data_IF_491321186850
#
_entry.id   IF_491321186850
#
_cell.length_a   1.000
_cell.length_b   1.000
_cell.length_c   1.000
_cell.angle_alpha   90.00
_cell.angle_beta   90.00
_cell.angle_gamma   90.00
#
_symmetry.space_group_name_H-M   'P 1'
#
loop_
_entity.id
_entity.type
_entity.pdbx_description
1 polymer ?
#
# COMPACT_ATOMS: atom_id res chain seq x y z
N UNK A 1 -11.57 48.96 -17.46
CA UNK A 1 -11.87 47.48 -17.58
C UNK A 1 -11.01 46.39 -17.32
N UNK A 2 -9.98 46.35 -18.79
CA UNK A 2 -8.86 45.23 -18.98
C UNK A 2 -7.81 45.29 -17.60
N UNK A 3 -7.81 46.54 -17.09
CA UNK A 3 -6.21 46.46 -16.33
C UNK A 3 -6.46 45.82 -14.55
N UNK A 4 -7.79 45.17 -14.40
CA UNK A 4 -7.94 44.57 -13.07
C UNK A 4 -8.19 43.59 -13.58
N UNK A 5 -8.26 42.83 -14.21
CA UNK A 5 -8.20 41.23 -15.01
C UNK A 5 -7.04 41.25 -15.27
N UNK A 6 -5.88 41.59 -15.80
CA UNK A 6 -4.46 41.49 -15.98
C UNK A 6 -3.78 41.44 -14.46
N UNK A 7 -4.05 42.65 -13.30
CA UNK A 7 -3.44 42.55 -12.41
C UNK A 7 -3.89 41.20 -11.47
N UNK A 8 -5.26 40.68 -11.20
CA UNK A 8 -5.71 39.68 -11.18
C UNK A 8 -5.43 38.35 -11.76
N UNK A 9 -5.26 38.14 -12.83
CA UNK A 9 -4.30 36.80 -13.19
C UNK A 9 -2.65 36.97 -12.91
N UNK A 10 -2.19 37.91 -13.10
CA UNK A 10 -0.66 38.55 -11.90
C UNK A 10 -0.38 37.96 -10.66
N UNK A 11 -1.62 38.10 -10.23
CA UNK A 11 -1.61 37.95 -8.35
C UNK A 11 -1.93 36.40 -8.02
N UNK A 12 -2.63 35.75 -9.50
CA UNK A 12 -2.72 34.24 -9.43
C UNK A 12 -1.94 33.14 -10.10
N UNK A 13 -0.75 33.95 -10.87
CA UNK A 13 0.11 33.09 -11.28
C UNK A 13 1.18 33.46 -10.40
N UNK A 14 1.43 34.06 -9.47
CA UNK A 14 2.10 34.18 -8.46
C UNK A 14 1.60 33.51 -6.87
N UNK A 15 0.49 33.58 -7.54
CA UNK A 15 -0.09 32.68 -6.45
C UNK A 15 0.10 31.23 -6.28
N UNK A 16 0.35 30.48 -7.54
CA UNK A 16 0.92 29.13 -7.97
C UNK A 16 2.27 29.03 -8.35
N UNK A 17 3.11 30.16 -8.24
CA UNK A 17 4.54 29.95 -8.24
C UNK A 17 5.27 30.33 -6.76
N UNK A 18 5.33 29.33 -6.10
CA UNK A 18 5.94 29.51 -4.77
C UNK A 18 5.50 29.49 -3.39
N UNK A 19 4.37 29.07 -3.41
CA UNK A 19 3.70 28.60 -1.75
C UNK A 19 4.39 26.99 -1.99
N UNK A 20 5.79 26.84 -2.24
CA UNK A 20 6.25 25.52 -1.33
C UNK A 20 6.28 25.78 0.05
N UNK A 21 4.99 25.34 0.37
CA UNK A 21 5.10 24.62 1.37
C UNK A 21 6.35 24.07 1.93
N UNK A 22 7.36 23.98 2.15
CA UNK A 22 8.32 23.27 2.68
C UNK A 22 7.87 22.29 3.58
N UNK A 23 6.56 21.23 3.57
CA UNK A 23 7.02 20.60 3.81
C UNK A 23 7.70 19.29 3.60
N UNK A 24 7.88 18.70 4.93
CA UNK A 24 8.88 17.34 4.59
C UNK A 24 8.09 16.50 3.25
N UNK A 25 8.80 16.39 2.34
CA UNK A 25 8.44 15.65 1.33
C UNK A 25 9.42 13.88 1.93
N UNK A 26 8.71 13.25 2.54
CA UNK A 26 9.08 11.94 3.18
C UNK A 26 8.57 10.82 2.06
N UNK A 27 9.19 9.56 1.71
CA UNK A 27 9.04 8.32 0.51
C UNK A 27 7.22 7.91 1.08
N UNK A 28 6.87 7.74 -0.15
CA UNK A 28 5.66 7.58 -0.34
C UNK A 28 4.87 6.26 0.26
N UNK A 29 6.24 5.44 0.55
CA UNK A 29 5.67 3.93 1.58
C UNK A 29 6.16 4.55 2.91
N UNK A 30 6.38 5.41 3.21
CA UNK A 30 6.77 5.91 4.82
C UNK A 30 5.64 5.80 5.74
N UNK A 31 5.84 5.27 6.38
CA UNK A 31 4.79 4.35 7.69
C UNK A 31 5.25 5.21 8.98
N UNK A 32 4.83 5.43 9.68
CA UNK A 32 5.04 6.28 11.40
C UNK A 32 5.17 5.02 12.33
N UNK A 33 6.44 4.53 12.80
CA UNK A 33 6.86 3.80 14.03
C UNK A 33 5.82 3.83 15.64
N UNK A 34 5.30 3.34 16.00
CA UNK A 34 4.90 3.26 17.02
C UNK A 34 6.18 3.61 18.34
N UNK A 35 5.96 4.65 19.46
CA UNK A 35 6.89 4.86 19.98
C UNK A 35 7.52 3.46 20.96
N UNK A 36 7.20 2.48 20.98
CA UNK A 36 8.15 1.60 21.61
C UNK A 36 8.96 1.14 20.52
N UNK A 37 8.34 0.71 19.40
CA UNK A 37 9.27 0.44 18.37
C UNK A 37 10.62 1.13 18.40
N UNK A 38 10.46 2.62 17.99
CA UNK A 38 11.64 3.75 18.19
C UNK A 38 11.95 3.38 19.19
N UNK A 39 11.86 3.55 20.70
CA UNK A 39 12.82 3.07 21.19
C UNK A 39 13.55 1.95 21.02
N UNK A 40 13.16 0.73 20.96
CA UNK A 40 13.90 -0.41 20.95
C UNK A 40 14.58 0.25 19.33
N UNK A 41 14.60 0.94 18.49
CA UNK A 41 16.07 1.52 17.33
C UNK A 41 16.57 2.24 17.91
N UNK A 42 16.58 3.12 19.09
CA UNK A 42 17.27 4.09 19.58
C UNK A 42 18.87 3.78 20.02
N UNK A 43 19.75 4.43 19.36
CA UNK A 43 21.28 3.96 20.08
C UNK A 43 21.36 4.58 21.61
N UNK A 44 20.75 5.97 21.72
CA UNK A 44 20.91 6.47 23.48
C UNK A 44 19.68 6.55 24.08
N UNK A 45 19.28 6.12 24.99
CA UNK A 45 18.28 6.73 25.81
C UNK A 45 18.13 7.48 26.50
N UNK A 46 18.08 8.15 27.60
CA UNK A 46 18.38 8.95 28.65
C UNK A 46 16.71 9.26 29.16
N UNK A 47 16.85 9.61 30.76
CA UNK A 47 16.00 10.66 31.33
C UNK A 47 16.49 11.41 31.96
N UNK A 48 16.05 12.71 31.78
CA UNK A 48 17.18 14.00 32.24
C UNK A 48 16.19 15.24 31.97
N UNK A 49 16.86 16.27 33.21
CA UNK A 49 16.07 17.23 33.31
C UNK A 49 16.54 18.39 32.58
N UNK A 50 15.80 18.98 31.90
CA UNK A 50 16.78 20.51 31.35
C UNK A 50 16.85 21.86 32.56
N UNK A 51 18.31 21.89 32.73
CA UNK A 51 18.94 23.13 33.36
C UNK A 51 18.68 24.48 32.85
N UNK A 52 19.28 24.42 31.69
CA UNK A 52 19.71 26.23 31.00
C UNK A 52 19.52 25.56 29.24
N UNK A 53 19.03 26.97 28.63
CA UNK A 53 18.69 26.71 27.36
C UNK A 53 19.78 27.74 26.91
N UNK A 54 20.80 27.49 25.80
CA UNK A 54 21.78 28.54 25.03
C UNK A 54 21.41 28.58 23.39
N UNK A 55 21.19 30.15 23.25
CA UNK A 55 20.70 29.98 22.24
C UNK A 55 21.97 30.10 21.18
N UNK A 56 21.86 29.57 19.65
CA UNK A 56 22.95 29.00 19.19
C UNK A 56 23.23 30.39 18.39
N UNK A 57 24.45 31.24 18.16
CA UNK A 57 24.50 32.53 17.58
C UNK A 57 23.65 32.52 15.99
N UNK A 58 22.87 33.41 15.42
CA UNK A 58 22.76 33.73 13.73
C UNK A 58 23.70 33.81 13.14
N UNK A 59 24.79 33.26 12.12
CA UNK A 59 26.32 33.46 12.14
C UNK A 59 27.28 32.40 12.62
N UNK A 60 27.07 31.40 12.70
CA UNK A 60 28.33 30.42 13.67
C UNK A 60 29.42 30.94 12.73
N UNK A 61 30.81 31.21 13.21
CA UNK A 61 32.26 31.57 12.47
C UNK A 61 32.20 30.02 11.98
N UNK A 62 33.63 30.54 11.16
CA UNK A 62 33.86 29.04 9.85
C UNK A 62 34.32 27.70 10.33
N UNK A 63 33.84 27.33 12.02
CA UNK A 63 33.95 26.52 11.92
C UNK A 63 32.22 25.35 12.00
N UNK A 64 31.16 26.07 11.31
CA UNK A 64 30.22 25.49 11.17
C UNK A 64 29.76 25.13 9.81
N UNK A 65 30.96 25.33 9.11
CA UNK A 65 31.18 24.96 7.74
C UNK A 65 31.14 23.23 7.54
N UNK A 66 31.65 22.34 8.84
CA UNK A 66 32.24 21.30 9.12
C UNK A 66 30.85 20.20 9.44
N UNK A 67 30.15 20.41 9.93
CA UNK A 67 28.66 19.96 10.28
C UNK A 67 28.18 19.59 8.89
N UNK A 68 28.39 19.66 7.40
CA UNK A 68 28.06 19.11 6.66
C UNK A 68 28.45 18.08 6.64
N UNK A 69 28.03 17.13 6.67
CA UNK A 69 28.51 15.59 6.59
C UNK A 69 28.62 15.37 5.13
N UNK A 70 29.64 14.67 4.82
CA UNK A 70 29.68 14.06 3.38
C UNK A 70 29.77 13.08 2.69
N UNK A 71 27.94 13.23 2.89
CA UNK A 71 27.11 11.85 2.44
C UNK A 71 26.40 12.09 1.48
N UNK A 72 26.10 11.90 -0.20
CA UNK A 72 25.57 12.19 -1.30
C UNK A 72 24.31 11.66 -1.30
N UNK A 73 23.31 11.30 -0.52
CA UNK A 73 21.96 11.00 -0.63
C UNK A 73 21.34 12.13 -0.13
N UNK A 74 20.15 12.76 -0.54
CA UNK A 74 19.42 14.10 -0.10
C UNK A 74 18.22 13.71 0.79
N UNK A 75 18.49 14.30 2.62
CA UNK A 75 18.28 14.15 3.38
C UNK A 75 18.13 16.06 3.02
N UNK A 76 17.03 16.71 3.27
CA UNK A 76 17.20 18.20 3.30
C UNK A 76 17.52 18.54 4.62
N UNK A 77 18.65 18.61 4.93
CA UNK A 77 19.10 19.40 5.63
C UNK A 77 20.04 20.68 4.79
N UNK A 78 19.45 21.29 3.87
CA UNK A 78 19.63 22.66 2.42
C UNK A 78 18.77 23.49 3.55
N UNK A 79 17.41 23.64 4.11
CA UNK A 79 16.66 24.55 4.54
C UNK A 79 16.82 24.66 6.43
N UNK A 80 17.52 24.35 6.59
CA UNK A 80 17.52 25.15 8.07
C UNK A 80 18.41 26.57 8.10
N UNK A 81 18.51 26.65 6.95
CA UNK A 81 18.88 28.65 7.14
C UNK A 81 18.07 29.18 8.16
N UNK A 82 16.77 29.08 8.09
CA UNK A 82 15.70 29.46 9.15
C UNK A 82 15.45 29.31 10.21
N UNK A 83 15.83 27.88 10.67
CA UNK A 83 15.57 27.36 11.82
C UNK A 83 16.15 28.13 13.09
N UNK A 84 15.70 28.30 14.11
CA UNK A 84 16.02 28.37 15.52
C UNK A 84 16.86 27.76 16.06
N UNK A 85 18.25 27.69 15.98
CA UNK A 85 18.59 26.30 16.59
C UNK A 85 19.67 26.89 17.87
N UNK A 86 19.59 25.65 18.79
CA UNK A 86 19.70 25.83 20.18
C UNK A 86 20.26 24.91 20.88
N UNK A 87 21.50 25.09 21.78
CA UNK A 87 21.38 23.90 22.58
C UNK A 87 20.76 24.24 24.00
N UNK A 88 20.67 22.79 24.62
CA UNK A 88 20.32 22.75 26.18
C UNK A 88 21.64 22.32 27.24
N UNK A 89 21.38 22.63 28.55
CA UNK A 89 22.53 21.73 29.68
C UNK A 89 21.16 21.12 30.20
N UNK A 90 21.65 19.69 30.14
CA UNK A 90 20.79 18.45 30.57
C UNK A 90 20.81 18.38 31.65
N UNK A 91 20.62 17.55 32.84
CA UNK A 91 21.08 16.97 33.69
C UNK A 91 20.18 15.38 34.02
N UNK A 92 21.05 14.26 34.13
CA UNK A 92 20.54 13.00 33.95
C UNK A 92 19.97 12.55 35.19
N UNK A 93 18.56 12.52 35.27
CA UNK A 93 17.68 11.87 36.50
C UNK A 93 18.09 10.45 36.92
N UNK A 94 18.69 9.07 35.69
CA UNK A 94 18.59 7.92 36.64
C UNK A 94 19.82 7.64 35.56
N UNK A 95 20.56 6.74 36.22
CA UNK A 95 21.55 5.57 35.46
C UNK A 95 21.12 5.17 34.20
N UNK A 96 21.59 4.89 33.28
CA UNK A 96 21.43 4.42 32.08
C UNK A 96 22.04 2.99 31.93
N UNK A 97 20.95 2.04 31.92
CA UNK A 97 21.56 0.55 32.04
C UNK A 97 20.94 0.31 30.66
N UNK A 98 21.65 0.23 29.33
CA UNK A 98 22.13 -0.36 28.62
C UNK A 98 23.03 -0.13 27.39
N UNK A 99 23.56 -1.41 27.05
CA UNK A 99 24.62 -1.74 26.55
C UNK A 99 25.48 -0.43 25.39
N UNK A 100 26.46 0.26 26.21
CA UNK A 100 27.60 0.75 25.72
C UNK A 100 27.37 1.46 25.33
N UNK A 101 27.73 3.00 25.27
CA UNK A 101 28.69 4.22 24.43
C UNK A 101 28.75 5.17 25.70
N UNK A 102 27.61 5.16 26.17
CA UNK A 102 27.89 6.69 27.39
C UNK A 102 27.63 6.05 28.94
N UNK A 103 28.97 5.61 29.28
CA UNK A 103 28.36 5.40 31.42
C UNK A 103 27.73 6.71 32.12
N UNK A 104 27.29 7.17 31.31
CA UNK A 104 26.82 8.25 32.95
C UNK A 104 26.07 8.44 34.01
N UNK A 105 26.79 8.72 35.21
CA UNK A 105 25.53 8.74 36.38
C UNK A 105 25.13 9.69 36.18
N UNK A 106 23.98 9.24 36.86
CA UNK A 106 23.04 9.94 37.67
C UNK A 106 23.33 11.61 38.42
N UNK A 107 22.91 12.67 37.76
CA UNK A 107 23.51 14.14 38.37
C UNK A 107 24.47 14.25 37.26
N UNK A 108 25.12 13.47 36.12
CA UNK A 108 26.15 14.27 35.11
C UNK A 108 25.16 15.08 34.46
N UNK A 109 26.09 15.83 33.98
CA UNK A 109 25.77 17.26 32.64
C UNK A 109 26.51 17.14 31.73
N UNK A 110 25.11 17.18 30.98
CA UNK A 110 25.37 16.88 29.30
C UNK A 110 24.84 18.18 28.25
N UNK A 111 25.56 18.95 27.24
CA UNK A 111 24.98 19.65 26.08
C UNK A 111 24.51 19.05 25.14
N UNK A 112 23.43 18.85 25.10
CA UNK A 112 22.58 18.88 23.82
C UNK A 112 22.14 19.97 22.60
N UNK A 113 23.17 19.69 21.81
CA UNK A 113 22.95 20.32 20.55
C UNK A 113 22.20 20.40 19.34
N UNK A 114 21.87 20.92 18.65
CA UNK A 114 20.81 20.27 17.38
C UNK A 114 18.84 20.66 17.53
N UNK A 115 18.66 20.98 18.85
CA UNK A 115 16.90 21.82 19.49
C UNK A 115 17.12 22.83 18.17
N UNK A 116 15.81 22.84 18.26
CA UNK A 116 14.83 23.62 17.43
C UNK A 116 13.90 23.18 16.68
N UNK A 117 13.36 23.94 15.47
CA UNK A 117 12.37 24.04 14.56
C UNK A 117 13.41 23.53 13.19
N UNK A 118 13.20 22.58 12.82
CA UNK A 118 13.47 21.66 11.82
C UNK A 118 12.28 21.33 10.85
N UNK A 119 12.49 21.52 9.69
CA UNK A 119 11.79 21.31 8.56
C UNK A 119 10.55 20.31 8.64
N UNK A 120 11.19 19.06 9.31
CA UNK A 120 10.59 17.98 9.47
C UNK A 120 9.72 17.74 10.56
N UNK A 121 11.09 18.03 12.11
CA UNK A 121 11.01 17.37 13.31
C UNK A 121 10.84 18.77 14.28
N UNK A 122 10.59 18.81 15.34
CA UNK A 122 10.43 19.91 16.28
C UNK A 122 10.90 19.18 17.40
N UNK A 123 12.47 19.88 17.37
CA UNK A 123 13.14 19.41 18.90
C UNK A 123 12.77 20.57 20.01
N UNK A 124 12.29 20.51 20.71
CA UNK A 124 11.88 21.80 21.42
C UNK A 124 11.55 21.55 22.81
N UNK A 125 12.07 21.68 23.62
CA UNK A 125 12.12 21.65 25.44
C UNK A 125 12.19 23.01 26.14
N UNK A 126 11.20 22.75 27.25
CA UNK A 126 11.52 23.73 27.96
C UNK A 126 12.64 23.49 29.60
N UNK A 127 12.88 24.56 30.04
CA UNK A 127 13.74 24.57 31.40
C UNK A 127 13.11 24.23 32.53
N UNK A 128 13.81 23.73 33.21
CA UNK A 128 13.09 22.66 34.24
C UNK A 128 12.04 21.73 33.94
N UNK A 129 11.93 21.41 33.22
CA UNK A 129 10.81 20.16 32.72
C UNK A 129 12.08 18.97 32.66
N UNK A 130 11.51 17.64 32.74
CA UNK A 130 11.85 16.68 32.42
C UNK A 130 11.84 15.76 31.12
N UNK A 131 12.64 15.13 30.23
CA UNK A 131 12.17 14.28 29.60
C UNK A 131 12.45 13.39 29.15
N UNK A 132 12.50 12.05 28.00
CA UNK A 132 13.05 10.93 28.12
C UNK A 132 13.94 11.80 26.46
N UNK A 133 15.12 11.39 26.31
CA UNK A 133 15.90 11.73 24.90
C UNK A 133 16.45 10.43 24.21
N UNK A 134 16.11 10.41 23.12
CA UNK A 134 16.34 10.14 22.33
C UNK A 134 17.76 10.20 21.39
N UNK A 135 19.04 10.21 21.89
CA UNK A 135 20.15 10.43 21.53
C UNK A 135 21.12 9.66 20.41
N UNK A 136 21.81 10.25 19.81
CA UNK A 136 23.07 9.62 19.05
C UNK A 136 24.08 11.09 19.16
N UNK A 137 25.74 9.85 19.03
CA UNK A 137 26.54 11.14 19.25
C UNK A 137 26.90 10.99 17.25
N UNK A 138 27.03 12.21 17.65
CA UNK A 138 28.32 12.16 15.83
C UNK A 138 29.75 12.15 15.56
N UNK A 139 29.77 11.92 14.67
CA UNK A 139 31.05 11.80 14.27
C UNK A 139 32.51 12.95 15.21
N UNK A 140 31.79 13.90 15.75
CA UNK A 140 32.18 15.21 16.19
C UNK A 140 32.36 15.04 17.91
N UNK A 141 31.36 13.84 18.28
CA UNK A 141 31.13 13.49 19.88
C UNK A 141 30.02 14.53 20.53
N UNK A 142 29.38 15.07 19.26
CA UNK A 142 28.18 16.42 19.81
C UNK A 142 27.19 15.11 20.43
N UNK A 143 26.37 15.82 21.09
CA UNK A 143 25.08 14.72 21.05
C UNK A 143 23.96 15.10 20.95
N UNK A 144 23.15 14.94 20.10
CA UNK A 144 22.17 15.31 18.85
C UNK A 144 21.11 14.51 19.49
N UNK A 145 19.77 15.02 19.49
CA UNK A 145 18.46 14.11 19.34
C UNK A 145 18.62 12.90 17.94
N UNK A 146 18.09 12.07 18.63
CA UNK A 146 17.79 10.88 17.48
C UNK A 146 16.64 10.63 16.99
N UNK A 147 16.11 11.42 15.90
CA UNK A 147 14.56 11.24 15.20
C UNK A 147 14.46 9.93 14.60
N UNK A 148 13.95 8.92 15.19
CA UNK A 148 14.15 7.21 14.30
C UNK A 148 13.24 7.46 13.19
N UNK A 149 13.05 7.20 12.17
CA UNK A 149 12.10 6.81 11.42
C UNK A 149 11.40 8.52 10.90
N UNK A 150 12.19 9.25 11.40
CA UNK A 150 11.52 11.21 11.16
C UNK A 150 10.44 11.09 12.07
N UNK A 151 10.40 11.16 13.23
CA UNK A 151 9.46 10.79 14.39
C UNK A 151 10.54 11.55 15.71
N UNK A 152 9.72 12.23 16.87
CA UNK A 152 10.02 13.12 18.09
C UNK A 152 11.10 12.24 18.72
N UNK A 153 12.27 12.89 18.93
CA UNK A 153 13.03 11.80 19.55
C UNK A 153 13.06 12.30 20.84
N UNK A 154 12.11 13.16 21.24
CA UNK A 154 11.68 13.83 22.68
C UNK A 154 10.75 13.29 23.01
N UNK A 155 10.55 13.43 24.35
CA UNK A 155 9.21 12.71 24.80
C UNK A 155 8.85 13.54 26.47
N UNK A 156 7.95 14.02 26.59
CA UNK A 156 7.66 14.60 28.33
C UNK A 156 7.19 13.46 29.25
N UNK A 157 7.73 14.43 30.10
CA UNK A 157 8.04 13.34 31.10
C UNK A 157 6.28 13.24 31.71
N UNK A 158 5.57 12.15 31.21
CA UNK A 158 4.23 11.85 31.50
C UNK A 158 4.26 10.00 32.25
N UNK A 159 3.01 10.09 32.85
CA UNK A 159 2.58 8.41 33.53
C UNK A 159 2.63 7.63 32.39
N UNK A 160 1.84 8.09 31.19
CA UNK A 160 2.43 6.74 30.27
C UNK A 160 3.58 6.25 29.47
N UNK A 161 4.40 8.10 29.01
CA UNK A 161 5.69 7.47 28.75
C UNK A 161 6.61 6.63 30.24
N UNK A 162 6.77 7.51 31.41
CA UNK A 162 7.29 6.49 32.12
C UNK A 162 6.79 4.99 32.25
N UNK A 163 5.77 4.70 31.99
CA UNK A 163 4.92 2.93 32.06
C UNK A 163 5.85 2.65 30.78
N UNK A 164 5.35 2.80 29.49
CA UNK A 164 6.33 2.70 28.15
C UNK A 164 7.64 2.14 28.26
N UNK A 165 8.18 3.49 29.06
CA UNK A 165 9.74 3.43 28.59
C UNK A 165 10.36 2.65 29.85
N UNK A 166 9.38 2.66 31.22
CA UNK A 166 10.19 1.49 32.18
C UNK A 166 10.11 0.02 31.70
N UNK A 167 8.82 0.06 30.77
CA UNK A 167 8.57 -1.70 30.20
C UNK A 167 9.09 -1.58 28.77
N UNK A 168 10.37 -1.13 28.89
CA UNK A 168 11.07 -1.40 27.27
C UNK A 168 12.71 -1.10 28.36
N UNK A 169 12.99 -0.83 28.92
CA UNK A 169 13.94 -0.31 29.77
C UNK A 169 14.25 -0.59 31.36
N UNK A 170 15.77 -0.89 31.64
CA UNK A 170 15.33 -0.71 33.38
C UNK A 170 15.85 0.69 33.80
N UNK A 171 15.56 1.19 34.42
CA UNK A 171 16.18 2.15 34.70
C UNK A 171 16.84 2.63 36.24
N UNK A 172 17.92 2.64 36.17
CA UNK A 172 18.40 2.39 38.15
C UNK A 172 18.91 3.72 38.51
N UNK A 173 18.50 3.64 39.77
CA UNK A 173 19.67 5.27 40.72
C UNK A 173 18.56 6.47 39.97
N UNK A 174 17.55 6.34 40.21
CA UNK A 174 16.42 8.07 40.07
C UNK A 174 16.95 8.58 40.76
N UNK A 175 17.29 10.16 40.78
CA UNK A 175 17.14 11.03 41.74
C UNK A 175 15.33 11.66 42.08
N UNK A 176 14.79 11.60 41.53
CA UNK A 176 12.99 12.07 41.83
C UNK A 176 12.40 10.56 42.15
N UNK A 177 12.18 11.17 43.45
CA UNK A 177 11.18 10.60 44.85
C UNK A 177 9.33 10.64 43.94
N UNK A 178 8.93 10.43 43.84
CA UNK A 178 7.56 10.28 44.22
C UNK A 178 6.55 9.46 43.48
N UNK A 179 7.66 8.67 42.27
CA UNK A 179 6.39 7.41 41.47
C UNK A 179 7.78 6.54 41.36
N UNK A 180 7.57 5.52 41.64
CA UNK A 180 8.81 4.40 41.29
C UNK A 180 8.80 4.11 39.79
N UNK A 181 9.52 4.41 39.07
CA UNK A 181 10.03 3.61 38.04
C UNK A 181 9.91 2.16 38.82
N UNK A 182 9.57 1.08 37.72
CA UNK A 182 9.69 -0.34 38.20
C UNK A 182 10.74 -0.77 38.37
N UNK A 183 11.27 -0.69 39.60
CA UNK A 183 12.48 -1.65 39.70
C UNK A 183 12.57 -2.93 39.08
N UNK A 184 13.38 -3.74 38.83
CA UNK A 184 14.00 -4.44 38.07
C UNK A 184 13.39 -5.71 38.90
N UNK A 185 12.67 -6.56 38.18
CA UNK A 185 11.56 -7.43 38.73
C UNK A 185 11.87 -8.88 37.47
N UNK A 186 12.18 -10.16 37.82
CA UNK A 186 12.06 -11.45 37.30
C UNK A 186 11.38 -11.64 36.16
N UNK A 187 10.15 -11.17 36.32
CA UNK A 187 9.10 -11.39 35.21
C UNK A 187 9.47 -10.56 34.21
N UNK A 188 10.64 -9.66 34.33
CA UNK A 188 10.92 -9.01 33.21
C UNK A 188 11.82 -9.72 32.15
N UNK A 189 12.50 -10.18 32.83
CA UNK A 189 13.28 -11.47 31.41
C UNK A 189 12.89 -12.58 30.50
N UNK A 190 11.44 -13.15 31.53
CA UNK A 190 10.47 -13.37 30.74
C UNK A 190 9.83 -12.84 29.61
N UNK A 191 9.18 -11.78 30.24
CA UNK A 191 8.43 -10.03 29.27
C UNK A 191 9.38 -9.87 27.79
N UNK A 192 10.53 -10.09 27.93
CA UNK A 192 11.61 -9.64 26.91
C UNK A 192 11.58 -10.67 25.82
N UNK A 193 11.86 -11.84 26.51
CA UNK A 193 11.95 -13.11 25.96
C UNK A 193 10.51 -13.46 24.89
N UNK A 194 8.93 -13.05 25.60
CA UNK A 194 7.90 -13.13 25.27
C UNK A 194 7.37 -11.93 23.85
N UNK A 195 8.48 -11.02 23.54
CA UNK A 195 8.47 -9.62 23.20
C UNK A 195 8.98 -9.64 21.94
N UNK A 196 7.84 -9.47 20.95
CA UNK A 196 8.33 -9.88 19.41
C UNK A 196 9.21 -8.36 19.33
N UNK A 197 10.35 -7.87 18.67
CA UNK A 197 11.17 -7.24 18.54
C UNK A 197 11.19 -6.72 17.34
N UNK A 198 10.51 -5.36 17.52
CA UNK A 198 10.33 -4.27 16.43
C UNK A 198 10.39 -4.87 14.74
N UNK A 199 11.97 -5.41 14.53
CA UNK A 199 12.99 -5.60 13.70
C UNK A 199 11.82 -7.04 12.97
N UNK A 200 11.65 -7.99 14.18
CA UNK A 200 10.98 -9.08 13.66
C UNK A 200 9.34 -8.74 12.82
N UNK A 201 8.68 -7.85 13.86
CA UNK A 201 7.28 -7.89 13.18
C UNK A 201 7.38 -7.01 12.22
N UNK A 202 8.21 -5.74 11.99
CA UNK A 202 8.07 -5.03 10.74
C UNK A 202 8.81 -6.33 9.65
N UNK A 203 9.59 -6.73 9.61
CA UNK A 203 9.68 -7.85 8.89
C UNK A 203 8.77 -8.77 8.47
N UNK A 204 8.21 -9.53 9.09
CA UNK A 204 6.92 -10.48 9.17
C UNK A 204 5.47 -9.96 8.29
N UNK A 205 5.61 -7.95 8.23
CA UNK A 205 4.71 -7.15 7.75
C UNK A 205 5.00 -6.69 6.69
N UNK A 206 6.16 -6.72 6.00
CA UNK A 206 6.59 -6.69 4.93
C UNK A 206 6.71 -8.08 3.90
N UNK A 207 6.59 -8.88 4.41
CA UNK A 207 7.06 -10.20 3.90
C UNK A 207 4.88 -10.24 3.55
N UNK A 208 4.48 -9.78 4.66
CA UNK A 208 2.48 -10.03 4.38
C UNK A 208 2.26 -9.39 3.72
N UNK A 209 2.63 -7.99 3.10
CA UNK A 209 2.61 -7.03 2.25
C UNK A 209 2.58 -7.42 0.65
N UNK A 210 4.54 -7.89 0.67
CA UNK A 210 4.89 -8.51 -1.06
C UNK A 210 4.01 -9.52 -1.08
N UNK A 211 3.53 -10.46 -0.18
CA UNK A 211 2.27 -11.58 -0.31
C UNK A 211 1.21 -11.30 -0.81
N UNK A 212 0.98 -10.11 -0.34
CA UNK A 212 -0.51 -8.82 -0.71
C UNK A 212 -0.36 -8.62 -2.18
N UNK A 213 0.83 -8.06 -2.54
CA UNK A 213 0.86 -7.48 -3.47
C UNK A 213 0.89 -8.40 -4.98
N UNK A 214 1.73 -9.50 -4.22
CA UNK A 214 1.61 -10.60 -5.36
C UNK A 214 -0.04 -11.54 -5.70
N UNK A 215 -0.47 -11.63 -4.74
CA UNK A 215 -2.08 -11.87 -4.56
C UNK A 215 -3.03 -11.01 -5.81
N UNK A 216 -2.85 -9.61 -5.39
CA UNK A 216 -3.19 -8.47 -6.00
C UNK A 216 -2.77 -8.61 -7.57
N UNK A 217 -1.82 -8.65 -7.96
CA UNK A 217 -1.48 -9.12 -9.54
C UNK A 217 -1.95 -10.13 -9.84
N UNK A 218 -2.09 -11.40 -8.91
CA UNK A 218 -2.75 -12.69 -9.75
C UNK A 218 -4.40 -12.56 -10.07
N UNK A 219 -4.35 -11.75 -9.13
CA UNK A 219 -6.11 -11.29 -9.04
C UNK A 219 -6.06 -10.46 -10.30
N UNK A 220 -5.17 -9.76 -10.62
CA UNK A 220 -5.64 -8.65 -11.89
C UNK A 220 -5.77 -9.20 -12.91
N UNK A 221 -4.37 -10.39 -13.04
CA UNK A 221 -4.25 -11.16 -14.28
C UNK A 221 -5.54 -12.06 -14.24
N UNK A 222 -5.85 -12.46 -13.56
CA UNK A 222 -7.26 -13.75 -13.28
C UNK A 222 -8.03 -13.17 -14.02
N UNK A 223 -8.82 -11.55 -13.41
CA UNK A 223 -9.97 -10.94 -13.84
C UNK A 223 -9.73 -10.78 -15.77
N UNK A 224 -8.62 -10.01 -16.01
CA UNK A 224 -8.35 -9.81 -17.46
C UNK A 224 -8.84 -11.40 -17.87
N UNK A 225 -8.29 -12.45 -17.82
CA UNK A 225 -8.56 -13.54 -18.36
C UNK A 225 -10.02 -14.07 -18.31
N UNK A 226 -10.65 -13.85 -17.56
CA UNK A 226 -12.12 -14.12 -17.09
C UNK A 226 -13.03 -13.44 -17.92
N UNK A 227 -12.57 -12.18 -17.88
CA UNK A 227 -13.24 -10.95 -18.80
C UNK A 227 -12.87 -11.72 -20.39
N UNK A 228 -11.86 -12.07 -20.84
CA UNK A 228 -11.38 -12.81 -22.01
C UNK A 228 -12.07 -14.06 -22.21
N UNK A 229 -12.49 -14.81 -21.42
CA UNK A 229 -13.05 -15.62 -22.04
C UNK A 229 -14.37 -15.37 -21.62
N UNK A 230 -15.37 -14.51 -20.73
CA UNK A 230 -16.55 -14.39 -21.13
C UNK A 230 -16.65 -13.74 -22.26
N UNK A 231 -15.96 -13.10 -23.02
CA UNK A 231 -16.29 -12.59 -24.66
C UNK A 231 -16.07 -13.31 -25.73
N UNK A 232 -15.30 -14.58 -25.14
CA UNK A 232 -15.27 -16.05 -25.73
C UNK A 232 -16.26 -16.62 -26.00
N UNK A 233 -17.15 -16.97 -24.84
CA UNK A 233 -18.25 -17.34 -24.73
C UNK A 233 -19.39 -16.71 -25.29
N UNK A 234 -19.59 -15.54 -25.14
CA UNK A 234 -20.77 -14.60 -25.89
C UNK A 234 -19.95 -14.72 -27.30
N UNK A 235 -19.02 -15.17 -27.98
CA UNK A 235 -18.80 -15.14 -29.20
C UNK A 235 -19.33 -16.53 -29.71
N UNK A 236 -18.96 -17.25 -28.99
CA UNK A 236 -19.74 -18.98 -29.37
C UNK A 236 -20.98 -19.33 -29.26
N UNK A 237 -21.20 -18.82 -28.32
CA UNK A 237 -23.07 -18.84 -28.30
C UNK A 237 -23.79 -17.82 -29.25
N UNK A 238 -22.88 -16.49 -29.67
CA UNK A 238 -23.57 -16.31 -31.04
C UNK A 238 -23.27 -17.11 -32.87
N UNK A 239 -22.45 -17.94 -32.41
CA UNK A 239 -21.81 -18.70 -33.55
C UNK A 239 -22.85 -19.79 -33.85
N UNK A 240 -23.27 -20.65 -32.29
CA UNK A 240 -23.76 -21.86 -31.97
C UNK A 240 -25.28 -21.26 -32.95
N UNK A 241 -25.95 -20.19 -32.19
CA UNK A 241 -27.40 -19.66 -32.79
C UNK A 241 -27.31 -19.74 -34.33
N UNK A 242 -26.65 -19.37 -35.02
CA UNK A 242 -26.30 -18.63 -36.18
C UNK A 242 -26.26 -19.74 -36.95
N UNK A 243 -25.26 -20.76 -36.64
CA UNK A 243 -25.52 -22.52 -36.95
C UNK A 243 -26.97 -22.87 -36.92
N UNK A 244 -27.65 -23.06 -36.21
CA UNK A 244 -28.52 -23.21 -35.98
C UNK A 244 -29.74 -23.16 -36.94
N UNK A 245 -29.95 -21.79 -36.61
CA UNK A 245 -30.42 -21.01 -37.80
C UNK A 245 -30.45 -21.36 -39.33
N UNK A 246 -29.19 -21.58 -39.53
CA UNK A 246 -28.29 -22.09 -41.28
C UNK A 246 -28.87 -23.48 -41.01
N UNK A 247 -28.91 -24.42 -40.39
CA UNK A 247 -29.48 -25.67 -40.43
C UNK A 247 -30.75 -25.89 -40.23
N UNK A 248 -31.56 -25.16 -39.98
CA UNK A 248 -33.13 -24.87 -39.79
C UNK A 248 -33.56 -24.75 -41.36
N UNK A 249 -32.86 -23.64 -42.13
CA UNK A 249 -33.40 -23.60 -43.47
C UNK A 249 -32.47 -24.28 -44.16
N UNK A 250 -31.49 -24.87 -44.31
CA UNK A 250 -30.61 -26.34 -44.81
C UNK A 250 -31.92 -27.03 -44.75
N UNK A 251 -32.58 -27.64 -43.55
CA UNK A 251 -33.51 -28.52 -43.67
C UNK A 251 -34.82 -28.24 -44.19
N UNK A 252 -35.54 -27.08 -44.28
CA UNK A 252 -36.34 -26.29 -44.97
C UNK A 252 -36.42 -26.70 -46.66
N UNK A 253 -35.26 -25.94 -46.90
CA UNK A 253 -34.66 -26.54 -48.47
C UNK A 253 -34.66 -27.62 -48.85
N UNK A 254 -34.02 -28.89 -47.90
CA UNK A 254 -33.97 -29.68 -48.44
C UNK A 254 -35.34 -30.40 -48.80
N UNK A 255 -36.02 -30.32 -47.70
CA UNK A 255 -37.70 -30.73 -47.68
C UNK A 255 -38.01 -30.15 -48.86
N UNK A 256 -38.09 -29.15 -49.19
CA UNK A 256 -38.90 -28.39 -50.71
C UNK A 256 -38.34 -29.21 -52.20
N UNK A 257 -37.05 -29.27 -51.85
CA UNK A 257 -36.03 -29.84 -52.85
C UNK A 257 -36.42 -31.70 -52.92
N UNK A 258 -37.19 -32.05 -52.15
CA UNK A 258 -37.37 -33.75 -51.65
C UNK A 258 -38.82 -33.84 -52.39
N UNK A 259 -40.07 -32.36 -52.60
CA UNK A 259 -40.91 -32.81 -52.76
C UNK A 259 -41.00 -32.65 -53.95
N UNK A 260 -40.08 -31.10 -54.61
CA UNK A 260 -40.14 -31.08 -55.93
C UNK A 260 -39.59 -32.43 -56.56
N UNK A 261 -38.62 -32.93 -56.25
CA UNK A 261 -38.13 -34.07 -56.49
C UNK A 261 -39.18 -35.52 -56.77
N UNK A 262 -40.27 -35.64 -55.74
CA UNK A 262 -41.05 -36.24 -55.51
C UNK A 262 -42.28 -36.17 -56.76
N UNK A 263 -42.51 -34.23 -56.99
CA UNK A 263 -43.29 -34.36 -57.62
C UNK A 263 -43.01 -34.28 -59.43
N UNK A 264 -41.54 -34.39 -59.98
CA UNK A 264 -41.12 -34.87 -61.31
C UNK A 264 -41.03 -36.21 -61.14
N UNK A 265 -40.68 -36.69 -60.42
CA UNK A 265 -40.92 -38.68 -60.39
C UNK A 265 -42.40 -38.55 -60.94
N UNK A 266 -43.22 -38.15 -60.12
CA UNK A 266 -44.97 -38.16 -60.29
C UNK A 266 -45.09 -37.85 -62.03
N UNK A 267 -44.59 -36.50 -62.71
CA UNK A 267 -44.57 -36.16 -63.91
C UNK A 267 -43.81 -37.03 -64.92
N UNK A 268 -42.90 -37.91 -64.57
CA UNK A 268 -42.21 -39.05 -65.44
C UNK A 268 -42.78 -40.14 -65.63
N UNK A 269 -43.60 -40.51 -64.48
CA UNK A 269 -44.18 -41.55 -64.22
C UNK A 269 -45.65 -41.51 -65.38
N UNK A 270 -46.15 -40.06 -65.19
CA UNK A 270 -47.52 -40.01 -66.06
C UNK A 270 -46.93 -40.34 -67.24
N UNK A 271 -46.07 -39.38 -68.01
CA UNK A 271 -45.48 -39.39 -69.17
C UNK A 271 -44.94 -40.77 -69.73
N UNK A 272 -44.91 -41.93 -68.91
CA UNK A 272 -44.28 -43.02 -68.97
C UNK A 272 -45.36 -43.35 -69.96
N UNK A 273 -46.55 -43.47 -69.00
CA UNK A 273 -48.30 -44.32 -69.27
C UNK A 273 -48.97 -43.50 -70.45
N UNK A 274 -48.48 -42.57 -71.00
CA UNK A 274 -49.06 -41.85 -72.35
C UNK A 274 -48.43 -42.49 -73.65
N UNK A 275 -47.26 -42.60 -73.55
CA UNK A 275 -46.67 -43.28 -74.93
C UNK A 275 -46.84 -45.38 -75.35
N UNK A 276 -47.96 -45.65 -73.84
CA UNK A 276 -48.48 -47.10 -74.44
C UNK A 276 -50.05 -47.32 -74.96
N UNK A 277 -50.84 -46.20 -75.19
CA UNK A 277 -51.69 -46.27 -75.88
C UNK A 277 -51.75 -45.81 -76.97
N UNK A 278 -51.96 -47.36 -78.03
CA UNK A 278 -52.18 -47.14 -79.35
C UNK A 278 -53.68 -47.82 -79.11
N UNK A 279 -54.71 -47.71 -79.55
CA UNK A 279 -55.95 -48.70 -79.69
C UNK A 279 -56.07 -49.79 -81.04
N UNK A 280 -56.60 -50.79 -80.86
CA UNK A 280 -57.72 -51.60 -81.86
C UNK A 280 -59.16 -51.58 -81.23
N UNK A 281 -59.46 -51.67 -82.40
CA UNK A 281 -61.26 -51.60 -82.88
C UNK A 281 -61.92 -52.76 -82.16
N UNK A 282 -63.00 -52.17 -82.16
CA UNK A 282 -63.76 -53.13 -81.13
C UNK A 282 -64.61 -54.08 -81.63
N UNK A 283 -64.96 -55.48 -81.07
CA UNK A 283 -65.52 -56.72 -81.67
C UNK A 283 -66.42 -57.37 -80.10
N UNK A 284 -67.59 -57.69 -80.28
CA UNK A 284 -68.50 -58.19 -79.48
C UNK A 284 -68.27 -59.61 -79.20
N UNK A 285 -68.38 -59.90 -78.17
CA UNK A 285 -69.55 -61.30 -77.50
C UNK A 285 -69.32 -61.70 -76.29
N UNK A 286 -70.61 -62.42 -75.54
CA UNK A 286 -70.99 -62.14 -74.34
C UNK A 286 -69.91 -63.64 -73.70
N UNK A 287 -69.96 -63.87 -72.53
CA UNK A 287 -70.86 -64.48 -71.59
C UNK A 287 -69.94 -65.46 -70.56
N UNK A 288 -70.82 -64.80 -68.95
CA UNK A 288 -71.55 -65.28 -67.87
C UNK A 288 -69.78 -66.15 -67.55
N UNK A 289 -69.68 -66.07 -66.11
CA UNK A 289 -69.58 -66.91 -64.95
C UNK A 289 -68.89 -66.73 -63.43
N UNK A 290 -70.06 -66.82 -62.54
CA UNK A 290 -69.51 -67.00 -60.79
C UNK A 290 -68.10 -66.81 -60.56
N UNK A 291 -68.49 -66.05 -59.26
CA UNK A 291 -68.71 -66.54 -57.46
C UNK A 291 -67.48 -66.95 -57.03
N UNK A 292 -66.23 -66.24 -56.74
CA UNK A 292 -66.39 -66.54 -55.09
C UNK A 292 -66.04 -65.22 -54.28
N UNK A 293 -65.89 -65.32 -52.87
CA UNK A 293 -66.09 -63.97 -51.76
C UNK A 293 -65.37 -65.11 -50.86
N UNK A 294 -64.07 -64.46 -50.49
CA UNK A 294 -63.85 -64.91 -48.95
C UNK A 294 -62.31 -63.62 -48.80
N UNK A 295 -62.52 -62.68 -48.05
CA UNK A 295 -62.70 -62.35 -46.34
C UNK A 295 -61.35 -63.41 -45.97
N UNK A 296 -60.23 -63.01 -45.09
CA UNK A 296 -60.22 -62.03 -43.71
C UNK A 296 -59.69 -61.07 -43.94
#
# INVERSE_FOLDING_TARGET
>A
MLSMAVLLAALGVFAHLGTFTHGCQLPSEWRPLSEGCRAELAEIIVYARVLAIHREPPGGGAGSLYNSLPFGFGYGYEGAEEGLLYSAEVEMLCDQAWGSMLEVPTGSRLNLTGLGYLSCQSHTVMENYSYFFFLRMDENYNILPHGVNFQDAIFPDTSDNRRMFSSLFQFSNCTQGSQPFHTFSPEWDNQEDSRLLCSSVQAALFEEEERGRKMQERLAAAERRNRQLKERVRKAKRSLRNARKAARKAQQEAQELQEKLKAAERRVGHHLNAITQEEPPPGRYASTTLRKRMQL
#
